data_IF_366489038569
#
_entry.id   IF_366489038569
#
_cell.length_a   1.000
_cell.length_b   1.000
_cell.length_c   1.000
_cell.angle_alpha   90.00
_cell.angle_beta   90.00
_cell.angle_gamma   90.00
#
_symmetry.space_group_name_H-M   'P 1'
#
loop_
_entity.id
_entity.type
_entity.pdbx_description
1 polymer ?
#
# COMPACT_ATOMS: atom_id res chain seq x y z
N UNK A 1 10.00 -14.73 2.91
CA UNK A 1 9.77 -13.65 3.75
C UNK A 1 8.45 -13.43 4.52
N UNK A 2 8.17 -13.81 5.41
CA UNK A 2 7.30 -13.56 6.15
C UNK A 2 6.45 -11.80 6.11
N UNK A 3 7.36 -10.96 5.60
CA UNK A 3 6.77 -9.71 6.23
C UNK A 3 6.10 -9.07 4.51
N UNK A 4 6.68 -10.39 3.46
CA UNK A 4 5.68 -9.99 2.06
C UNK A 4 4.74 -10.19 2.44
N UNK A 5 3.72 -11.32 2.87
CA UNK A 5 2.39 -11.69 2.91
C UNK A 5 1.21 -10.47 3.57
N UNK A 6 1.71 -9.76 4.29
CA UNK A 6 1.12 -8.30 4.92
C UNK A 6 2.35 -7.58 5.25
N UNK A 7 1.70 -6.24 4.47
CA UNK A 7 2.79 -5.05 4.52
C UNK A 7 2.45 -4.29 5.74
N UNK A 8 1.38 -4.41 6.22
CA UNK A 8 1.12 -3.91 7.77
C UNK A 8 1.40 -4.98 8.75
N UNK A 9 2.01 -5.76 9.19
CA UNK A 9 2.89 -6.79 10.03
C UNK A 9 4.06 -5.49 10.77
N UNK A 10 3.93 -5.57 11.77
CA UNK A 10 5.77 -4.74 12.37
C UNK A 10 6.56 -5.83 12.46
N UNK A 11 7.58 -4.60 13.02
CA UNK A 11 8.88 -5.76 13.06
C UNK A 11 8.75 -6.66 14.01
N UNK A 12 7.71 -6.33 15.42
CA UNK A 12 8.12 -6.80 16.85
C UNK A 12 7.18 -8.30 16.02
N UNK A 13 6.21 -7.98 15.12
CA UNK A 13 5.18 -8.93 15.09
C UNK A 13 6.21 -10.53 14.44
N UNK A 14 6.89 -9.94 13.14
CA UNK A 14 7.89 -11.19 12.66
C UNK A 14 9.04 -11.71 13.77
N UNK A 15 9.04 -10.47 14.84
CA UNK A 15 10.26 -11.24 15.80
C UNK A 15 9.87 -12.15 16.10
N UNK A 16 8.19 -12.34 16.64
CA UNK A 16 7.55 -12.88 17.28
C UNK A 16 7.60 -14.21 16.43
N UNK A 17 7.02 -14.21 15.45
CA UNK A 17 6.42 -15.23 13.94
C UNK A 17 7.78 -16.14 14.14
N UNK A 18 9.50 -15.38 13.78
CA UNK A 18 10.19 -16.03 13.32
C UNK A 18 11.13 -16.80 14.79
N UNK A 19 10.72 -15.94 16.20
CA UNK A 19 10.96 -16.98 17.35
C UNK A 19 10.10 -18.29 17.71
N UNK A 20 8.68 -18.01 17.14
CA UNK A 20 7.93 -19.25 17.84
C UNK A 20 7.91 -19.96 16.17
N UNK A 21 8.12 -20.14 15.19
CA UNK A 21 8.15 -21.05 13.96
C UNK A 21 9.79 -21.86 14.02
N UNK A 22 10.74 -20.92 13.88
CA UNK A 22 12.02 -20.86 13.30
C UNK A 22 13.08 -20.88 14.61
N UNK A 23 12.36 -20.80 15.80
CA UNK A 23 13.24 -20.61 17.15
C UNK A 23 14.64 -19.76 16.90
N UNK A 24 14.50 -18.59 15.78
CA UNK A 24 15.20 -17.91 16.03
C UNK A 24 15.60 -16.76 16.25
N UNK A 25 16.37 -15.96 17.01
CA UNK A 25 16.30 -15.13 18.10
C UNK A 25 16.83 -14.12 17.44
N UNK A 26 16.08 -13.02 16.61
CA UNK A 26 16.55 -11.95 15.85
C UNK A 26 16.11 -10.55 16.05
N UNK A 27 17.06 -9.50 16.38
CA UNK A 27 16.61 -8.25 16.64
C UNK A 27 15.52 -6.97 15.75
N UNK A 28 14.62 -6.48 16.16
CA UNK A 28 13.72 -5.87 15.44
C UNK A 28 14.54 -4.62 14.53
N UNK A 29 15.76 -4.27 14.77
CA UNK A 29 16.73 -3.30 13.79
C UNK A 29 17.04 -4.22 12.58
N UNK A 30 17.41 -5.32 13.09
CA UNK A 30 17.96 -6.44 11.93
C UNK A 30 16.59 -6.66 11.03
N UNK A 31 15.63 -6.85 11.44
CA UNK A 31 14.52 -7.42 10.75
C UNK A 31 14.01 -5.97 9.84
N UNK A 32 13.83 -4.97 10.37
CA UNK A 32 14.07 -3.74 9.60
C UNK A 32 15.02 -3.25 8.65
N UNK A 33 16.18 -3.31 8.82
CA UNK A 33 16.68 -3.40 8.09
C UNK A 33 16.87 -3.99 6.59
N UNK A 34 16.66 -5.47 7.15
CA UNK A 34 16.35 -6.43 5.98
C UNK A 34 15.06 -6.28 5.09
N UNK A 35 14.19 -5.71 5.82
CA UNK A 35 13.08 -5.40 5.18
C UNK A 35 13.18 -3.76 4.43
N UNK A 36 14.40 -3.03 4.58
CA UNK A 36 14.58 -1.70 4.23
C UNK A 36 15.23 -2.02 2.46
N UNK A 37 16.14 -2.54 2.64
CA UNK A 37 17.08 -3.58 1.82
C UNK A 37 15.99 -4.32 0.43
N UNK A 38 14.74 -4.31 0.82
CA UNK A 38 14.12 -4.77 -0.35
C UNK A 38 12.86 -3.74 -0.56
N UNK A 39 13.20 -2.77 -0.20
CA UNK A 39 12.35 -1.90 -0.46
C UNK A 39 10.91 -1.61 0.38
N UNK A 40 10.94 -2.08 1.56
CA UNK A 40 9.70 -2.21 2.44
C UNK A 40 9.81 -1.02 3.46
N UNK A 41 9.28 -0.05 3.39
CA UNK A 41 9.55 1.08 4.62
C UNK A 41 7.87 1.19 5.06
N UNK A 42 8.04 1.26 6.25
CA UNK A 42 6.77 1.68 7.40
C UNK A 42 6.12 3.07 7.16
N UNK A 43 5.73 3.37 5.90
CA UNK A 43 4.74 4.41 5.57
C UNK A 43 3.57 4.08 5.88
N UNK A 44 2.89 5.07 6.11
CA UNK A 44 1.33 5.47 6.69
C UNK A 44 0.88 5.94 5.27
N UNK A 45 -0.53 4.93 4.91
CA UNK A 45 -1.39 5.07 3.69
C UNK A 45 -1.91 6.82 4.00
N UNK A 46 -2.30 6.80 2.83
CA UNK A 46 -3.13 8.59 2.98
C UNK A 46 -4.21 8.02 3.13
N UNK A 47 -5.43 9.07 3.79
CA UNK A 47 -6.98 8.98 3.98
C UNK A 47 -6.89 9.34 2.72
N UNK A 48 -8.05 8.27 2.26
CA UNK A 48 -8.43 8.51 0.72
C UNK A 48 -9.89 8.30 0.96
N UNK A 49 -10.88 9.32 0.00
CA UNK A 49 -12.44 8.71 0.49
C UNK A 49 -12.63 7.63 0.12
N UNK A 50 -13.99 6.83 0.74
CA UNK A 50 -14.53 5.74 0.51
C UNK A 50 -14.73 6.16 -0.92
N UNK A 51 -14.47 5.39 -1.79
CA UNK A 51 -15.37 4.60 -3.26
C UNK A 51 -15.10 3.67 -3.50
N UNK A 52 -16.94 3.19 -3.55
CA UNK A 52 -17.38 1.87 -3.74
C UNK A 52 -17.30 1.79 -5.46
N UNK A 53 -17.06 0.10 -5.09
CA UNK A 53 -17.22 -0.50 -6.48
C UNK A 53 -18.43 0.36 -7.75
N UNK A 54 -19.22 0.20 -7.42
CA UNK A 54 -19.65 1.08 -8.50
C UNK A 54 -19.24 2.80 -8.95
N UNK A 55 -19.11 3.28 -7.88
CA UNK A 55 -18.45 5.35 -8.10
C UNK A 55 -17.42 4.87 -8.42
N UNK A 56 -16.36 3.88 -8.49
CA UNK A 56 -14.82 3.59 -9.14
C UNK A 56 -15.35 3.38 -10.73
N UNK A 57 -16.32 2.72 -11.17
CA UNK A 57 -16.43 2.69 -12.26
C UNK A 57 -17.06 3.37 -13.18
N UNK A 58 -17.82 4.36 -12.42
CA UNK A 58 -18.60 5.38 -13.01
C UNK A 58 -17.08 6.85 -13.47
N UNK A 59 -16.29 6.76 -12.14
CA UNK A 59 -15.01 7.37 -12.44
C UNK A 59 -14.20 7.22 -13.43
N UNK A 60 -13.70 5.91 -13.42
CA UNK A 60 -12.80 5.45 -15.19
C UNK A 60 -13.70 5.84 -16.34
N UNK A 61 -14.85 5.29 -16.44
CA UNK A 61 -15.83 5.75 -17.28
C UNK A 61 -15.69 7.40 -17.75
N UNK A 62 -15.99 7.75 -16.68
CA UNK A 62 -16.06 9.43 -17.01
C UNK A 62 -14.53 10.43 -17.87
N UNK A 63 -13.86 9.19 -16.78
CA UNK A 63 -11.92 10.19 -17.22
C UNK A 63 -12.13 9.29 -18.85
N UNK A 64 -12.20 8.35 -19.08
CA UNK A 64 -11.91 7.69 -20.57
C UNK A 64 -12.81 8.68 -21.33
N UNK A 65 -14.31 8.76 -20.91
CA UNK A 65 -15.03 9.80 -22.00
C UNK A 65 -14.80 10.73 -22.35
N UNK A 66 -13.85 11.76 -21.20
CA UNK A 66 -13.46 13.14 -21.04
C UNK A 66 -11.92 13.53 -21.51
N UNK A 67 -11.18 12.39 -21.31
CA UNK A 67 -10.30 12.41 -21.22
C UNK A 67 -9.15 13.61 -22.80
N UNK A 68 -9.43 13.47 -23.45
CA UNK A 68 -9.35 14.06 -24.52
C UNK A 68 -9.93 15.61 -24.74
N UNK A 69 -10.58 16.27 -24.05
CA UNK A 69 -11.35 17.52 -24.07
C UNK A 69 -10.48 18.36 -24.07
N UNK A 70 -10.57 19.34 -25.20
CA UNK A 70 -9.56 20.58 -24.34
C UNK A 70 -10.37 21.36 -23.87
N UNK A 71 -9.33 22.55 -22.95
CA UNK A 71 -9.64 23.38 -21.65
C UNK A 71 -11.08 24.07 -21.93
N UNK A 72 -11.42 24.42 -23.14
CA UNK A 72 -12.73 24.69 -23.46
C UNK A 72 -13.95 24.28 -23.49
N UNK A 73 -13.83 23.08 -23.52
CA UNK A 73 -14.89 22.16 -23.04
C UNK A 73 -15.36 22.20 -21.24
N UNK A 74 -14.23 22.01 -21.05
CA UNK A 74 -14.65 22.50 -18.91
C UNK A 74 -14.67 23.97 -18.78
N UNK A 75 -14.49 24.87 -19.69
CA UNK A 75 -14.54 26.09 -19.28
C UNK A 75 -16.38 26.60 -19.23
N UNK A 76 -16.75 25.39 -19.72
CA UNK A 76 -18.30 25.22 -20.09
C UNK A 76 -19.09 24.44 -18.99
N UNK A 77 -18.53 23.95 -18.49
CA UNK A 77 -19.38 22.32 -18.29
C UNK A 77 -19.64 22.66 -16.22
#
# INVERSE_FOLDING_TARGET
RKIKTNRRKSALAVKIELQTELNITVSESTISRRAHEIGLYGRVARKKPLVTKANRGKRVQYARKYREKPLGFWNNV
#
